data_IF_126515387355
#
_entry.id   IF_126515387355
#
_cell.length_a   1.000
_cell.length_b   1.000
_cell.length_c   1.000
_cell.angle_alpha   90.00
_cell.angle_beta   90.00
_cell.angle_gamma   90.00
#
_symmetry.space_group_name_H-M   'P 1'
#
loop_
_entity.id
_entity.type
_entity.pdbx_description
1 polymer ?
#
# COMPACT_ATOMS: atom_id res chain seq x y z
N UNK A 1 9.45 19.04 -2.17
CA UNK A 1 8.26 18.50 -1.81
C UNK A 1 7.91 17.86 -3.61
N UNK A 2 7.39 16.95 -3.81
CA UNK A 2 6.76 16.51 -5.47
C UNK A 2 5.54 17.48 -5.15
N UNK A 3 5.58 18.22 -6.35
CA UNK A 3 4.13 18.63 -6.88
C UNK A 3 3.42 18.05 -6.88
N UNK A 4 2.33 18.86 -6.00
CA UNK A 4 1.20 17.63 -5.72
C UNK A 4 0.34 18.46 -7.25
N UNK A 5 0.72 17.64 -8.11
CA UNK A 5 -0.35 17.87 -9.40
C UNK A 5 -1.91 17.69 -9.16
N UNK A 6 -2.94 18.34 -9.53
CA UNK A 6 -4.16 17.93 -9.42
C UNK A 6 -4.43 16.42 -10.01
N UNK A 7 -5.37 16.06 -9.01
CA UNK A 7 -5.59 14.28 -9.78
C UNK A 7 -7.19 14.50 -10.87
N UNK A 8 -6.68 14.01 -11.48
CA UNK A 8 -8.07 13.77 -12.72
C UNK A 8 -8.82 12.34 -12.86
N UNK A 9 -9.38 11.82 -13.34
CA UNK A 9 -10.57 10.39 -13.57
C UNK A 9 -9.57 9.75 -14.54
N UNK A 10 -8.66 10.59 -15.19
CA UNK A 10 -7.54 9.50 -16.52
C UNK A 10 -6.39 9.13 -15.20
N UNK A 11 -6.53 9.56 -14.01
CA UNK A 11 -4.56 9.20 -13.36
C UNK A 11 -5.36 7.92 -12.95
N UNK A 12 -4.15 7.24 -12.24
CA UNK A 12 -3.78 6.14 -11.91
C UNK A 12 -2.97 6.51 -10.32
N UNK A 13 -3.66 6.47 -9.44
CA UNK A 13 -2.87 7.03 -8.02
C UNK A 13 -2.79 5.72 -7.18
N UNK A 14 -1.24 6.15 -6.53
CA UNK A 14 -0.86 5.25 -5.57
C UNK A 14 -0.82 6.09 -4.28
N UNK A 15 -2.03 5.74 -3.22
CA UNK A 15 -2.07 6.34 -1.72
C UNK A 15 -1.65 4.99 -0.64
N UNK A 16 -0.80 5.68 0.54
CA UNK A 16 0.15 5.07 1.25
C UNK A 16 0.75 5.95 2.30
N UNK A 17 1.49 4.98 2.79
CA UNK A 17 2.80 5.75 3.83
C UNK A 17 3.88 6.25 3.37
N UNK A 18 5.04 6.03 3.79
CA UNK A 18 6.97 6.13 3.19
C UNK A 18 7.15 5.25 2.14
N UNK A 19 6.59 4.10 1.95
CA UNK A 19 6.93 3.27 0.98
C UNK A 19 6.57 3.18 0.23
N UNK A 20 5.29 4.16 0.02
CA UNK A 20 4.64 4.57 -1.22
C UNK A 20 5.28 6.43 -1.70
N UNK A 21 5.30 6.67 -0.72
CA UNK A 21 6.19 7.96 -0.64
C UNK A 21 7.60 8.14 -1.68
N UNK A 22 8.16 7.24 -1.03
CA UNK A 22 9.73 6.68 -1.79
C UNK A 22 9.43 6.29 -3.20
N UNK A 23 8.22 5.90 -3.54
CA UNK A 23 8.14 5.04 -4.98
C UNK A 23 8.07 6.00 -5.79
N UNK A 24 9.13 6.11 -6.74
CA UNK A 24 9.22 7.00 -7.92
C UNK A 24 8.84 6.20 -9.09
N UNK A 25 7.19 6.46 -9.00
CA UNK A 25 6.28 5.58 -10.44
C UNK A 25 6.96 6.12 -11.63
N UNK A 26 6.88 7.71 -11.94
CA UNK A 26 7.08 8.29 -12.54
C UNK A 26 8.73 7.20 -13.95
N UNK A 27 9.59 6.78 -12.57
CA UNK A 27 10.57 6.05 -12.93
C UNK A 27 10.49 4.96 -13.81
N UNK A 28 9.60 4.12 -13.07
CA UNK A 28 9.29 2.61 -12.97
C UNK A 28 8.64 2.57 -14.29
N UNK A 29 6.94 3.42 -14.07
CA UNK A 29 6.12 3.12 -15.08
C UNK A 29 6.08 3.64 -16.42
N UNK A 30 6.94 5.03 -16.48
CA UNK A 30 7.22 5.92 -17.72
C UNK A 30 5.47 6.39 -18.49
N UNK A 31 4.89 6.59 -17.78
CA UNK A 31 3.56 6.94 -18.08
C UNK A 31 2.95 8.59 -16.76
N UNK A 32 2.84 9.15 -17.41
CA UNK A 32 2.29 10.99 -17.22
C UNK A 32 0.93 10.87 -16.35
N UNK A 33 0.52 9.93 -16.35
CA UNK A 33 -1.27 9.93 -15.75
C UNK A 33 -0.52 8.59 -14.32
N UNK A 34 0.37 9.28 -13.28
CA UNK A 34 0.20 8.56 -12.28
C UNK A 34 0.83 9.19 -11.25
N UNK A 35 0.13 9.44 -9.95
CA UNK A 35 0.34 10.34 -9.31
C UNK A 35 0.50 9.45 -7.94
N UNK A 36 1.31 9.97 -7.11
CA UNK A 36 1.72 9.39 -5.95
C UNK A 36 1.38 10.29 -4.79
N UNK A 37 0.54 9.53 -4.08
CA UNK A 37 0.03 10.36 -2.67
C UNK A 37 0.64 9.41 -1.53
N UNK A 38 1.78 8.65 -1.44
CA UNK A 38 1.79 8.88 -0.42
C UNK A 38 1.96 9.92 0.43
N UNK A 39 2.47 9.30 2.28
CA UNK A 39 2.61 10.27 3.19
C UNK A 39 3.32 9.65 4.27
N UNK A 40 4.72 9.81 4.60
CA UNK A 40 5.80 8.98 5.34
C UNK A 40 4.84 9.22 6.98
N UNK A 41 5.00 8.40 7.78
CA UNK A 41 4.03 7.73 8.78
C UNK A 41 2.55 7.83 9.15
N UNK A 42 2.10 8.12 7.66
CA UNK A 42 0.62 7.79 7.73
C UNK A 42 0.08 6.38 8.51
N UNK A 43 -0.60 6.64 9.07
CA UNK A 43 -1.39 5.37 9.43
C UNK A 43 -3.35 4.59 8.46
N UNK A 44 -3.44 3.63 8.63
CA UNK A 44 -5.19 3.95 8.40
C UNK A 44 -5.89 4.98 8.82
N UNK A 45 -5.98 5.06 9.80
CA UNK A 45 -6.63 6.35 10.32
C UNK A 45 -6.11 7.71 9.58
N UNK A 46 -5.15 8.31 9.37
CA UNK A 46 -4.83 9.45 8.74
C UNK A 46 -5.20 9.32 7.30
N UNK A 47 -5.07 8.53 6.40
CA UNK A 47 -5.22 8.25 5.19
C UNK A 47 -6.86 8.34 5.13
N UNK A 48 -7.35 7.86 5.80
CA UNK A 48 -9.12 8.19 5.81
C UNK A 48 -9.36 9.48 6.08
N UNK A 49 -8.48 10.52 6.37
CA UNK A 49 -8.96 12.28 6.56
C UNK A 49 -8.44 13.01 5.44
N UNK A 50 -7.52 12.38 4.18
CA UNK A 50 -7.29 12.66 3.29
C UNK A 50 -7.86 12.31 1.95
N UNK A 51 -8.98 11.22 2.39
CA UNK A 51 -9.60 10.55 1.29
C UNK A 51 -10.22 11.73 0.12
N UNK A 52 -10.79 12.44 0.72
CA UNK A 52 -11.58 13.52 -0.24
C UNK A 52 -11.11 13.90 -1.74
N UNK A 53 -10.12 14.55 -1.43
CA UNK A 53 -9.39 14.90 -3.06
C UNK A 53 -9.27 13.97 -3.57
N UNK A 54 -9.03 12.68 -3.25
CA UNK A 54 -8.89 11.95 -4.15
C UNK A 54 -10.39 10.96 -4.82
N UNK A 55 -11.07 10.68 -3.51
CA UNK A 55 -13.08 10.38 -4.07
C UNK A 55 -13.38 11.27 -4.66
N UNK A 56 -13.22 12.45 -4.51
CA UNK A 56 -13.61 13.23 -5.85
C UNK A 56 -13.41 13.80 -6.94
N UNK A 57 -12.38 13.49 -7.20
CA UNK A 57 -11.35 13.16 -8.43
C UNK A 57 -11.65 12.07 -9.45
N UNK A 58 -12.14 11.02 -8.36
CA UNK A 58 -12.75 9.34 -9.39
C UNK A 58 -11.53 9.49 -10.46
N UNK A 59 -10.05 8.96 -9.46
CA UNK A 59 -9.35 8.55 -11.08
C UNK A 59 -9.65 7.33 -11.73
N UNK A 60 -8.91 7.27 -12.56
CA UNK A 60 -9.27 5.35 -13.27
C UNK A 60 -8.69 3.95 -12.38
N UNK A 61 -7.28 4.40 -11.33
CA UNK A 61 -7.62 3.39 -10.35
C UNK A 61 -6.77 3.94 -9.13
N UNK A 62 -7.02 3.44 -8.38
CA UNK A 62 -6.29 3.28 -6.87
C UNK A 62 -5.59 2.56 -6.46
N UNK A 63 -4.37 2.22 -6.21
CA UNK A 63 -3.82 1.09 -5.06
C UNK A 63 -3.34 1.99 -4.02
N UNK A 64 -3.54 0.91 -2.86
CA UNK A 64 -3.55 1.44 -1.31
C UNK A 64 -2.86 0.12 -0.70
N UNK A 65 -1.44 0.64 -0.71
CA UNK A 65 -0.54 0.04 0.74
C UNK A 65 -0.53 0.98 1.59
N UNK A 66 -1.00 0.37 3.15
CA UNK A 66 -1.15 1.00 4.41
C UNK A 66 -1.42 0.18 5.24
N UNK A 67 -0.58 0.55 6.29
CA UNK A 67 -0.99 -0.27 8.10
C UNK A 67 0.46 -0.48 8.62
N UNK A 68 1.56 -1.22 8.16
CA UNK A 68 2.43 -0.74 8.80
C UNK A 68 3.09 0.23 10.21
N UNK A 69 2.52 1.30 9.86
CA UNK A 69 2.47 2.07 10.94
C UNK A 69 1.34 2.20 11.75
N UNK A 70 0.24 1.81 11.68
CA UNK A 70 -0.95 1.27 12.89
C UNK A 70 -0.26 0.31 13.54
N UNK A 71 0.65 -0.76 12.84
CA UNK A 71 1.45 -1.82 13.99
C UNK A 71 2.19 -1.04 15.12
N UNK A 72 2.90 -0.30 14.15
CA UNK A 72 4.45 0.62 15.41
C UNK A 72 3.32 1.46 16.11
N UNK A 73 2.34 1.59 16.00
CA UNK A 73 1.58 2.47 16.88
C UNK A 73 0.51 2.14 17.74
N UNK A 74 0.57 0.52 17.83
CA UNK A 74 -0.03 -0.59 18.77
C UNK A 74 -1.06 -0.59 18.18
N UNK A 75 -1.37 -0.16 17.27
CA UNK A 75 -3.51 0.02 16.77
C UNK A 75 -3.31 -1.49 16.37
N UNK A 76 -4.51 -1.79 16.96
CA UNK A 76 -5.40 -3.07 17.36
C UNK A 76 -5.50 -4.12 15.60
N UNK A 77 -5.38 -4.80 15.14
CA UNK A 77 -5.91 -5.78 13.57
C UNK A 77 -7.68 -5.37 13.25
N UNK A 78 -8.03 -5.62 13.89
CA UNK A 78 -9.97 -5.96 13.66
C UNK A 78 -10.03 -3.85 13.46
N UNK A 79 -9.15 -2.94 14.40
CA UNK A 79 -9.33 -1.79 13.60
C UNK A 79 -8.53 -1.30 12.59
N UNK A 80 -7.25 -1.82 11.94
CA UNK A 80 -6.45 -1.57 11.03
C UNK A 80 -7.84 -1.32 9.76
N UNK A 81 -8.32 -3.16 10.27
CA UNK A 81 -9.28 -3.87 8.47
C UNK A 81 -10.22 -3.03 8.95
N UNK A 82 -11.49 -2.32 10.14
CA UNK A 82 -12.77 -1.28 9.66
C UNK A 82 -12.33 -0.04 8.89
N UNK A 83 -10.87 0.47 9.25
CA UNK A 83 -10.31 1.65 8.64
C UNK A 83 -10.32 0.99 6.96
N UNK A 84 -9.96 0.11 6.62
CA UNK A 84 -9.44 -0.17 5.29
C UNK A 84 -10.86 -0.57 4.96
N UNK A 85 -11.71 -1.32 5.06
CA UNK A 85 -13.36 -1.11 5.00
C UNK A 85 -13.71 -0.24 4.48
N UNK A 86 -13.91 1.05 5.49
CA UNK A 86 -14.66 2.38 5.49
C UNK A 86 -13.80 2.85 4.26
N UNK A 87 -12.60 3.05 4.27
CA UNK A 87 -12.12 3.25 2.95
C UNK A 87 -12.84 3.24 1.45
N UNK A 88 -12.93 1.36 1.09
CA UNK A 88 -13.17 0.59 0.52
C UNK A 88 -15.07 1.31 -0.14
N UNK A 89 -15.95 1.18 1.15
CA UNK A 89 -16.83 1.51 1.23
C UNK A 89 -17.12 3.23 0.88
N UNK A 90 -16.00 4.02 1.31
CA UNK A 90 -15.90 5.68 0.50
C UNK A 90 -16.04 5.48 -1.14
N UNK A 91 -15.10 4.52 -1.18
CA UNK A 91 -15.20 4.55 -3.11
C UNK A 91 -16.21 4.09 -3.87
N UNK A 92 -16.66 3.35 -2.87
CA UNK A 92 -17.88 2.38 -3.52
C UNK A 92 -19.30 3.26 -3.67
N UNK A 93 -19.45 4.41 -2.82
CA UNK A 93 -20.42 5.26 -2.83
C UNK A 93 -19.86 6.55 -3.40
N UNK A 94 -18.76 6.88 -3.72
CA UNK A 94 -18.45 8.28 -4.34
C UNK A 94 -17.97 8.01 -5.50
N UNK A 95 -16.96 7.05 -5.89
CA UNK A 95 -16.24 6.83 -7.34
C UNK A 95 -15.75 5.40 -7.41
N UNK A 96 -17.38 4.67 -7.77
CA UNK A 96 -17.27 3.35 -8.44
C UNK A 96 -17.00 2.68 -9.36
N UNK A 97 -16.27 3.82 -10.52
CA UNK A 97 -16.06 3.76 -11.60
C UNK A 97 -14.57 3.26 -11.27
N UNK A 98 -13.85 3.84 -10.12
CA UNK A 98 -12.54 3.60 -9.64
C UNK A 98 -12.30 2.09 -9.28
N UNK A 99 -10.94 1.64 -10.23
CA UNK A 99 -10.17 0.02 -10.07
C UNK A 99 -9.60 0.42 -9.23
N UNK A 100 -10.20 -0.28 -7.83
CA UNK A 100 -9.66 -0.39 -6.71
C UNK A 100 -8.52 -1.51 -5.98
N UNK A 101 -7.05 -1.17 -5.82
CA UNK A 101 -6.80 -2.41 -5.58
C UNK A 101 -5.87 -2.24 -4.47
N UNK A 102 -6.70 -3.16 -3.68
CA UNK A 102 -5.46 -3.13 -2.04
C UNK A 102 -3.99 -4.35 -2.16
N UNK A 103 -3.08 -3.70 -1.66
CA UNK A 103 -1.86 -4.41 -2.18
C UNK A 103 -1.65 -5.12 -0.69
N UNK A 104 -0.96 -5.91 -0.18
CA UNK A 104 -0.65 -6.58 0.85
C UNK A 104 0.53 -5.79 1.51
N UNK A 105 0.58 -5.62 2.96
CA UNK A 105 1.48 -5.06 3.74
C UNK A 105 2.45 -5.92 3.68
N UNK A 106 3.95 -5.76 3.27
CA UNK A 106 5.38 -5.94 3.10
C UNK A 106 5.83 -6.94 4.39
N UNK A 107 6.39 -7.51 4.50
CA UNK A 107 6.98 -8.53 5.27
C UNK A 107 8.14 -7.25 6.37
N UNK A 108 8.82 -7.32 7.19
CA UNK A 108 10.01 -6.46 7.86
C UNK A 108 10.82 -7.57 7.64
N UNK A 109 12.16 -6.70 7.78
CA UNK A 109 13.40 -7.67 8.53
C UNK A 109 13.42 -7.19 10.07
N UNK A 110 12.97 -8.23 10.97
CA UNK A 110 12.72 -8.63 12.18
C UNK A 110 14.38 -8.52 12.52
N UNK A 111 15.50 -8.86 11.87
CA UNK A 111 17.04 -9.15 12.30
C UNK A 111 17.52 -7.58 12.37
N UNK A 112 17.26 -6.78 11.01
CA UNK A 112 17.88 -5.32 11.05
C UNK A 112 17.10 -4.39 12.05
N UNK A 113 16.31 -4.49 12.53
CA UNK A 113 15.25 -3.30 13.36
C UNK A 113 15.48 -4.08 14.50
N UNK A 114 15.94 -5.06 15.29
CA UNK A 114 15.72 -5.42 16.45
C UNK A 114 14.52 -5.22 16.95
N UNK A 115 13.93 -5.53 16.10
CA UNK A 115 12.52 -5.35 16.61
C UNK A 115 11.47 -6.64 17.50
N UNK A 116 9.82 -7.10 17.97
CA UNK A 116 9.72 -8.07 18.06
C UNK A 116 9.10 -8.89 17.02
N UNK A 117 9.62 -10.22 16.97
CA UNK A 117 9.93 -11.39 16.13
C UNK A 117 8.45 -11.99 15.55
N UNK A 118 7.48 -11.73 16.32
CA UNK A 118 5.96 -11.64 15.56
C UNK A 118 5.29 -10.98 15.15
N UNK A 119 6.20 -9.76 14.25
CA UNK A 119 5.94 -8.44 14.30
C UNK A 119 5.22 -8.79 12.59
N UNK A 120 6.08 -10.11 11.90
CA UNK A 120 5.94 -10.68 10.53
C UNK A 120 4.70 -11.90 10.98
N UNK A 121 4.69 -12.50 11.53
CA UNK A 121 2.83 -13.23 11.89
C UNK A 121 1.85 -12.31 12.08
N UNK A 122 1.74 -11.19 12.97
CA UNK A 122 0.90 -10.36 12.95
C UNK A 122 0.91 -9.59 11.46
N UNK A 123 1.64 -9.09 10.42
CA UNK A 123 1.24 -8.86 9.38
C UNK A 123 0.74 -9.70 8.50
N UNK A 124 1.60 -10.94 8.74
CA UNK A 124 0.61 -12.16 7.86
C UNK A 124 -1.08 -12.44 7.93
N UNK A 125 -1.60 -12.35 9.60
CA UNK A 125 -2.68 -12.37 9.66
C UNK A 125 -3.86 -10.68 9.42
N UNK A 126 -2.72 -10.06 9.32
CA UNK A 126 -3.19 -8.89 8.60
C UNK A 126 -3.95 -8.80 7.09
N UNK A 127 -2.93 -9.25 6.31
CA UNK A 127 -3.02 -9.76 5.00
C UNK A 127 -4.36 -11.01 4.89
N UNK A 128 -4.31 -11.40 5.65
CA UNK A 128 -5.62 -12.41 5.26
C UNK A 128 -6.38 -11.96 5.59
N UNK A 129 -6.44 -11.01 6.51
CA UNK A 129 -7.95 -9.55 6.83
C UNK A 129 -8.38 -9.25 5.43
N UNK A 130 -7.20 -8.24 4.95
CA UNK A 130 -7.24 -7.73 3.88
C UNK A 130 -7.65 -8.36 2.61
N UNK A 131 -7.46 -10.09 2.44
CA UNK A 131 -7.89 -10.76 1.72
C UNK A 131 -9.38 -10.82 1.67
N UNK A 132 -9.88 -11.07 2.71
CA UNK A 132 -11.07 -11.54 2.93
C UNK A 132 -12.03 -10.19 2.78
N UNK A 133 -11.81 -9.17 3.26
CA UNK A 133 -12.46 -7.75 2.83
C UNK A 133 -12.50 -7.36 1.62
N UNK A 134 -11.38 -7.80 1.12
CA UNK A 134 -11.37 -7.43 -0.46
C UNK A 134 -12.49 -8.64 -1.28
N UNK A 135 -12.31 -10.03 -0.87
CA UNK A 135 -13.30 -10.58 -0.98
C UNK A 135 -14.96 -10.31 -1.27
N UNK A 136 -15.49 -10.05 0.41
CA UNK A 136 -16.58 -9.64 0.74
C UNK A 136 -17.00 -8.05 -0.16
N UNK A 137 -15.89 -7.21 -0.36
CA UNK A 137 -16.54 -5.92 -0.96
C UNK A 137 -16.04 -5.96 -2.80
N UNK A 138 -15.63 -7.17 -3.38
CA UNK A 138 -15.52 -7.33 -4.66
C UNK A 138 -14.60 -6.27 -5.08
N UNK A 139 -13.50 -6.07 -4.70
CA UNK A 139 -12.38 -5.48 -4.68
C UNK A 139 -10.95 -6.35 -5.36
N UNK A 140 -9.93 -5.39 -5.59
CA UNK A 140 -8.96 -6.23 -5.90
C UNK A 140 -7.45 -6.36 -4.75
N UNK A 141 -7.41 -7.79 -4.44
CA UNK A 141 -6.21 -7.68 -3.25
C UNK A 141 -4.93 -8.17 -4.61
N UNK A 142 -3.85 -7.76 -4.14
CA UNK A 142 -2.26 -7.74 -4.79
C UNK A 142 -1.61 -8.27 -3.92
N UNK A 143 -1.42 -9.17 -3.41
CA UNK A 143 -0.49 -10.33 -2.67
C UNK A 143 0.66 -9.64 -3.18
N UNK A 144 1.42 -9.49 -2.49
CA UNK A 144 3.38 -9.02 -2.73
C UNK A 144 4.31 -9.79 -1.33
N UNK A 145 3.50 -10.21 -0.09
CA UNK A 145 4.03 -10.45 0.85
C UNK A 145 5.15 -11.50 0.88
N UNK A 146 4.62 -13.04 0.33
CA UNK A 146 5.58 -14.10 -0.37
C UNK A 146 6.97 -13.60 -0.82
N UNK A 147 6.91 -12.56 -2.26
CA UNK A 147 7.90 -11.76 -3.22
C UNK A 147 8.87 -11.42 -2.29
N UNK A 148 8.78 -10.58 -1.11
CA UNK A 148 9.74 -10.02 -0.78
C UNK A 148 10.38 -11.25 0.49
N UNK A 149 9.92 -12.16 0.89
CA UNK A 149 10.50 -13.28 1.85
C UNK A 149 11.94 -13.29 1.77
N UNK A 150 12.83 -13.96 2.72
CA UNK A 150 14.24 -14.29 2.66
C UNK A 150 13.53 -15.70 3.43
N UNK A 151 14.29 -16.69 3.27
CA UNK A 151 14.15 -18.00 3.53
C UNK A 151 13.65 -18.43 5.18
N UNK A 152 14.30 -17.38 6.00
CA UNK A 152 13.50 -17.33 7.51
C UNK A 152 12.58 -17.00 7.47
N UNK A 153 11.78 -16.28 6.56
CA UNK A 153 10.79 -15.73 7.13
C UNK A 153 10.47 -14.10 7.29
N UNK A 154 11.29 -13.47 6.98
CA UNK A 154 11.82 -12.04 6.81
C UNK A 154 11.74 -11.32 5.64
N UNK A 155 11.75 -9.98 5.18
CA UNK A 155 12.08 -9.07 4.52
C UNK A 155 13.30 -9.71 4.09
N UNK A 156 13.63 -10.23 2.78
CA UNK A 156 15.30 -10.13 2.40
C UNK A 156 16.19 -8.69 2.23
N UNK A 157 16.99 -8.83 2.85
CA UNK A 157 18.39 -7.68 3.32
C UNK A 157 18.69 -6.93 1.76
N UNK A 158 18.42 -7.41 0.45
CA UNK A 158 18.85 -6.82 -0.48
C UNK A 158 17.41 -6.31 -0.74
N UNK A 159 16.16 -6.31 -0.35
CA UNK A 159 15.02 -5.32 -0.45
C UNK A 159 14.91 -4.17 0.07
N UNK A 160 15.73 -4.20 1.59
CA UNK A 160 15.44 -3.32 2.83
C UNK A 160 16.39 -2.44 2.90
N UNK A 161 16.52 -1.13 3.51
CA UNK A 161 17.50 -0.09 4.27
C UNK A 161 17.93 -0.89 5.67
N UNK A 162 16.49 -0.34 5.96
CA UNK A 162 16.64 -0.49 7.94
C UNK A 162 15.80 -1.56 8.43
N UNK A 163 15.19 -2.51 7.51
CA UNK A 163 14.54 -3.21 7.95
C UNK A 163 12.80 -3.15 7.33
N UNK A 164 12.43 -2.03 7.07
CA UNK A 164 10.86 -1.67 6.89
C UNK A 164 11.14 -1.20 5.37
N UNK A 165 11.76 0.25 5.04
CA UNK A 165 12.39 0.90 3.88
C UNK A 165 12.85 0.31 2.54
N UNK A 166 12.56 0.39 1.69
CA UNK A 166 13.09 -0.19 0.75
C UNK A 166 13.89 -0.08 -0.18
N UNK A 167 14.98 -0.53 -0.51
CA UNK A 167 16.02 -0.38 -1.04
C UNK A 167 15.92 -0.30 -2.53
N UNK A 168 16.64 0.28 -3.54
CA UNK A 168 16.57 0.30 -5.07
C UNK A 168 16.13 -1.44 -5.69
N UNK A 169 16.30 -2.33 -5.01
CA UNK A 169 15.92 -3.53 -5.94
C UNK A 169 14.73 -3.91 -5.05
N UNK A 170 14.45 -3.28 -3.88
CA UNK A 170 12.88 -3.71 -3.53
C UNK A 170 11.65 -3.15 -4.27
N UNK A 171 11.75 -1.46 -4.53
CA UNK A 171 11.20 -0.93 -5.53
C UNK A 171 11.03 -1.20 -6.82
N UNK A 172 12.25 -2.13 -7.27
CA UNK A 172 12.34 -2.70 -8.56
C UNK A 172 11.46 -3.92 -8.53
N UNK A 173 11.68 -5.05 -7.57
CA UNK A 173 10.72 -5.66 -7.30
C UNK A 173 9.43 -5.39 -7.26
N UNK A 174 8.67 -4.25 -6.90
CA UNK A 174 7.51 -4.14 -6.31
C UNK A 174 7.00 -3.30 -7.68
N UNK A 175 7.65 -2.55 -8.32
CA UNK A 175 7.34 -2.12 -9.96
C UNK A 175 7.05 -3.45 -10.53
N UNK A 176 7.89 -4.32 -10.49
CA UNK A 176 8.23 -5.73 -11.57
C UNK A 176 6.41 -6.56 -11.54
N UNK A 177 6.16 -6.45 -10.06
CA UNK A 177 4.80 -7.82 -10.04
C UNK A 177 3.58 -6.73 -10.20
N UNK A 178 3.80 -5.69 -10.39
CA UNK A 178 2.30 -4.57 -9.86
C UNK A 178 2.23 -4.01 -11.50
N UNK A 179 3.30 -4.20 -12.62
CA UNK A 179 3.76 -3.39 -14.27
C UNK A 179 2.02 -3.96 -14.97
N UNK A 180 1.85 -5.47 -14.61
CA UNK A 180 0.60 -5.75 -15.59
C UNK A 180 -0.85 -5.08 -15.00
N UNK A 181 -1.22 -5.06 -13.64
CA UNK A 181 -2.17 -3.90 -13.12
C UNK A 181 -1.99 -2.70 -13.32
N UNK A 182 -1.12 -1.70 -13.97
CA UNK A 182 -0.75 -0.40 -14.04
C UNK A 182 -1.23 0.14 -15.55
N UNK A 183 -0.64 -0.73 -16.70
CA UNK A 183 0.02 -0.22 -17.45
C UNK A 183 -1.53 -1.04 -18.63
N UNK A 184 -2.27 -1.76 -17.87
CA UNK A 184 -3.46 -2.39 -18.61
C UNK A 184 -4.61 -1.36 -18.72
#
# INVERSE_FOLDING_TARGET
MPSRSPITPADIVFLGDSLTEGFDLEHYFKITNIRNRGLSGDTTYQVRYRLEEIVRAKPKKLFLMIGINDFFQGTEEITILRHIASIIEEFQQNSPETDFFIQSILPVNVSAMLSDENINLAIFSLNDGLRLICHEFQTHFVDLYGDFLNDKGEMDNKYTFDGVHLSPAGYDLWARLIMPLVVK
#
